data_IF_327479467453
#
_entry.id   IF_327479467453
#
_cell.length_a   1.000
_cell.length_b   1.000
_cell.length_c   1.000
_cell.angle_alpha   90.00
_cell.angle_beta   90.00
_cell.angle_gamma   90.00
#
_symmetry.space_group_name_H-M   'P 1'
#
loop_
_entity.id
_entity.type
_entity.pdbx_description
1 polymer ?
#
# COMPACT_ATOMS: atom_id res chain seq x y z
N UNK A 1 -5.76 0.29 9.99
CA UNK A 1 -5.88 -0.35 8.99
C UNK A 1 -5.92 -1.45 9.24
N UNK A 2 -6.69 -2.11 8.23
CA UNK A 2 -6.55 -3.49 8.29
C UNK A 2 -5.96 -4.37 6.96
N UNK A 3 -4.86 -5.20 7.79
CA UNK A 3 -3.71 -6.10 6.91
C UNK A 3 -4.71 -7.36 6.98
N UNK A 4 -4.59 -7.83 5.68
CA UNK A 4 -5.02 -9.25 5.51
C UNK A 4 -4.88 -10.43 4.40
N UNK A 5 -3.83 -11.24 4.69
CA UNK A 5 -2.73 -11.72 3.81
C UNK A 5 -2.34 -12.97 4.37
N UNK A 6 -1.46 -13.73 3.10
CA UNK A 6 -0.75 -15.23 3.28
C UNK A 6 0.34 -14.86 3.07
N UNK A 7 1.44 -15.43 3.55
CA UNK A 7 2.88 -15.34 2.83
C UNK A 7 3.21 -17.51 2.94
N UNK A 8 3.72 -17.43 1.69
CA UNK A 8 4.12 -18.98 1.66
C UNK A 8 5.45 -19.45 2.64
N UNK A 9 5.53 -20.30 2.90
CA UNK A 9 6.61 -20.57 4.18
C UNK A 9 8.03 -20.73 3.68
N UNK A 10 8.42 -20.58 2.35
CA UNK A 10 9.84 -20.05 2.32
C UNK A 10 9.74 -18.54 1.83
N UNK A 11 8.54 -17.64 1.28
CA UNK A 11 8.74 -16.53 1.34
C UNK A 11 9.80 -15.74 2.89
N UNK A 12 10.81 -15.36 3.03
CA UNK A 12 11.23 -14.77 3.91
C UNK A 12 11.20 -13.73 4.51
N UNK A 13 11.04 -12.26 2.73
CA UNK A 13 10.35 -11.37 2.64
C UNK A 13 9.38 -10.86 3.31
N UNK A 14 8.25 -11.40 2.29
CA UNK A 14 6.62 -11.73 3.10
C UNK A 14 6.63 -11.79 4.17
N UNK A 15 7.29 -12.60 4.93
CA UNK A 15 7.10 -12.88 6.63
C UNK A 15 7.77 -12.19 7.44
N UNK A 16 9.06 -11.55 6.68
CA UNK A 16 9.54 -10.22 7.49
C UNK A 16 8.49 -8.71 7.46
N UNK A 17 7.76 -8.92 6.24
CA UNK A 17 6.84 -7.75 6.31
C UNK A 17 6.06 -7.73 7.21
N UNK A 18 4.78 -9.15 6.96
CA UNK A 18 3.98 -9.30 8.49
C UNK A 18 4.33 -9.08 9.52
N UNK A 19 5.52 -9.52 9.89
CA UNK A 19 5.96 -9.27 11.42
C UNK A 19 6.43 -7.35 11.59
N UNK A 20 6.90 -7.05 10.69
CA UNK A 20 6.58 -5.66 11.14
C UNK A 20 5.49 -4.76 10.68
N UNK A 21 4.29 -5.39 10.39
CA UNK A 21 3.11 -4.80 10.63
C UNK A 21 2.67 -5.04 11.94
N UNK A 22 2.56 -6.09 12.52
CA UNK A 22 2.47 -6.22 13.59
C UNK A 22 3.59 -5.70 14.55
N UNK A 23 5.06 -5.07 14.60
CA UNK A 23 5.54 -4.33 15.11
C UNK A 23 5.05 -2.58 15.14
N UNK A 24 4.17 -2.65 13.72
CA UNK A 24 4.38 -1.16 13.97
C UNK A 24 3.06 -1.25 14.99
N UNK A 25 1.53 -2.29 14.53
CA UNK A 25 0.74 -2.47 15.09
C UNK A 25 0.81 -1.80 16.85
N UNK A 26 1.88 -2.61 17.07
CA UNK A 26 2.38 -2.76 18.74
C UNK A 26 2.87 -1.27 18.84
N UNK A 27 4.01 -0.93 18.33
CA UNK A 27 4.39 0.55 18.80
C UNK A 27 3.25 1.88 18.81
N UNK A 28 2.25 1.73 17.64
CA UNK A 28 0.94 2.74 17.61
C UNK A 28 -0.09 2.59 18.84
N UNK A 29 -0.36 1.02 19.07
CA UNK A 29 -1.01 0.57 20.76
C UNK A 29 -0.59 1.18 21.68
N UNK A 30 0.99 1.39 21.80
CA UNK A 30 1.70 2.12 23.20
C UNK A 30 1.79 3.38 22.65
N UNK A 31 1.31 4.02 21.88
CA UNK A 31 1.92 6.08 22.22
C UNK A 31 0.28 6.24 22.11
N UNK A 32 0.53 7.02 23.42
CA UNK A 32 -0.46 7.68 24.00
C UNK A 32 -1.12 8.75 22.70
N UNK A 33 -0.68 9.03 22.04
CA UNK A 33 -0.88 10.37 20.89
C UNK A 33 -1.55 9.58 19.85
N UNK A 34 -0.91 8.19 19.67
CA UNK A 34 -1.11 7.46 18.84
C UNK A 34 -2.64 6.91 18.42
N UNK A 35 -2.70 5.91 19.38
CA UNK A 35 -3.65 4.64 20.18
C UNK A 35 -4.77 5.26 19.88
N UNK A 36 -5.40 6.73 20.55
CA UNK A 36 -6.72 7.02 20.12
C UNK A 36 -7.31 7.26 18.65
N UNK A 37 -6.25 7.58 17.69
CA UNK A 37 -6.76 7.83 16.64
C UNK A 37 -6.28 6.95 15.50
N UNK A 38 -5.44 5.70 15.84
CA UNK A 38 -4.85 4.37 14.48
C UNK A 38 -4.94 3.36 15.47
N UNK A 39 -5.61 2.68 14.37
CA UNK A 39 -5.26 1.27 14.97
C UNK A 39 -5.03 0.69 13.48
N UNK A 40 -3.49 -0.51 13.79
CA UNK A 40 -2.91 -1.38 12.41
C UNK A 40 -3.09 -2.40 13.25
N UNK A 41 -4.07 -3.33 12.21
CA UNK A 41 -4.58 -4.75 12.77
C UNK A 41 -3.90 -6.00 11.80
N UNK A 42 -3.71 -7.24 11.53
CA UNK A 42 -3.28 -7.79 10.91
C UNK A 42 -4.31 -9.19 11.19
N UNK A 43 -5.00 -9.07 10.20
CA UNK A 43 -6.12 -10.28 9.68
C UNK A 43 -5.48 -11.47 9.81
N UNK A 44 -5.25 -12.80 10.52
CA UNK A 44 -4.69 -14.00 10.53
C UNK A 44 -5.84 -14.71 9.61
N UNK A 45 -5.14 -16.14 9.40
CA UNK A 45 -5.86 -16.79 8.26
C UNK A 45 -6.76 -16.04 7.34
N UNK A 46 -6.24 -15.38 6.67
CA UNK A 46 -7.15 -14.51 5.79
C UNK A 46 -7.92 -15.75 4.99
N UNK A 47 -9.04 -15.72 4.85
CA UNK A 47 -10.11 -17.00 3.88
C UNK A 47 -11.08 -15.65 3.14
N UNK A 48 -11.77 -16.76 2.28
CA UNK A 48 -13.11 -16.07 1.88
C UNK A 48 -14.39 -15.85 3.12
N UNK A 49 -14.18 -16.32 3.73
CA UNK A 49 -14.98 -15.94 4.78
C UNK A 49 -14.92 -14.82 5.57
N UNK A 50 -13.39 -14.57 5.50
CA UNK A 50 -13.00 -13.22 6.58
C UNK A 50 -13.53 -12.28 5.48
N UNK A 51 -12.95 -12.35 4.56
CA UNK A 51 -13.07 -11.55 3.04
C UNK A 51 -14.79 -10.98 2.92
N UNK A 52 -15.66 -11.95 2.96
CA UNK A 52 -17.01 -11.34 2.93
C UNK A 52 -17.55 -10.66 4.11
N UNK A 53 -16.29 -10.93 5.12
CA UNK A 53 -17.09 -9.51 6.45
C UNK A 53 -15.66 -8.39 6.42
N UNK A 54 -14.70 -8.28 5.71
CA UNK A 54 -13.76 -7.25 5.72
C UNK A 54 -13.94 -6.14 4.47
N UNK A 55 -14.25 -7.03 3.08
CA UNK A 55 -14.78 -6.25 1.98
C UNK A 55 -15.61 -5.29 2.53
N UNK A 56 -16.64 -5.17 2.73
CA UNK A 56 -17.73 -4.65 2.63
C UNK A 56 -17.15 -3.55 4.23
N UNK A 57 -16.61 -3.67 5.23
CA UNK A 57 -16.17 -2.36 6.14
C UNK A 57 -14.99 -1.58 5.51
N UNK A 58 -14.57 -1.84 4.13
CA UNK A 58 -13.59 -1.08 3.65
C UNK A 58 -13.96 0.24 3.38
N UNK A 59 -13.49 1.75 3.73
CA UNK A 59 -13.54 2.86 2.91
C UNK A 59 -12.50 2.82 2.20
N UNK A 60 -11.78 2.51 2.30
CA UNK A 60 -10.20 2.77 1.21
C UNK A 60 -9.82 1.37 0.84
N UNK A 61 -9.45 1.07 -0.13
CA UNK A 61 -8.54 0.20 -0.85
C UNK A 61 -7.25 0.10 -1.07
N UNK A 62 -6.18 0.23 -0.12
CA UNK A 62 -5.13 0.49 -0.61
C UNK A 62 -4.44 -0.57 -1.46
N UNK A 63 -4.25 -0.62 -3.03
CA UNK A 63 -3.22 -1.23 -4.23
C UNK A 63 -2.37 -0.77 -4.45
N UNK A 64 -1.37 -1.10 -3.84
CA UNK A 64 0.09 -0.30 -4.02
C UNK A 64 1.07 -1.36 -4.54
N UNK A 65 0.81 -2.15 -5.79
CA UNK A 65 2.13 -2.62 -6.46
C UNK A 65 2.70 -1.59 -7.42
N UNK A 66 3.73 -2.00 -7.72
CA UNK A 66 4.93 -1.07 -8.37
C UNK A 66 4.04 -1.06 -10.08
N UNK A 67 3.93 -0.40 -10.92
CA UNK A 67 3.34 -0.03 -11.74
C UNK A 67 3.66 -1.00 -13.40
N UNK A 68 3.34 -1.96 -13.38
CA UNK A 68 3.95 -3.28 -14.45
C UNK A 68 4.28 -4.38 -13.64
N UNK A 69 3.98 -4.47 -12.45
CA UNK A 69 3.74 -5.86 -11.44
C UNK A 69 3.12 -6.36 -11.36
N UNK A 70 1.90 -6.02 -11.45
CA UNK A 70 0.22 -6.86 -11.12
C UNK A 70 -0.70 -7.07 -12.32
N UNK A 71 -0.67 -8.33 -13.05
CA UNK A 71 -1.03 -8.54 -13.99
C UNK A 71 -2.96 -8.12 -14.19
N UNK A 72 -3.00 -8.42 -12.90
CA UNK A 72 -4.44 -7.71 -13.32
C UNK A 72 -4.85 -7.33 -11.48
N UNK A 73 -5.13 -8.95 -10.53
CA UNK A 73 -5.91 -8.57 -9.39
C UNK A 73 -7.55 -8.82 -9.28
N UNK A 74 -8.05 -9.25 -8.14
CA UNK A 74 -9.33 -9.36 -8.18
C UNK A 74 -9.87 -8.68 -7.16
N UNK A 75 -9.07 -8.43 -6.18
CA UNK A 75 -9.07 -8.18 -4.47
C UNK A 75 -9.76 -5.95 -4.74
N UNK A 76 -9.21 -5.35 -5.88
CA UNK A 76 -9.45 -4.25 -5.78
C UNK A 76 -11.03 -4.16 -6.57
N UNK A 77 -11.33 -4.66 -7.09
CA UNK A 77 -12.26 -4.58 -8.09
C UNK A 77 -14.16 -5.11 -7.07
N UNK A 78 -13.51 -6.42 -6.32
CA UNK A 78 -14.50 -6.42 -5.06
C UNK A 78 -14.83 -5.81 -4.06
N UNK A 79 -13.51 -4.71 -3.55
CA UNK A 79 -13.54 -3.65 -3.17
C UNK A 79 -14.46 -2.54 -3.10
N UNK A 80 -13.79 -1.95 -4.46
CA UNK A 80 -14.87 -1.37 -5.30
C UNK A 80 -16.24 -1.46 -5.76
N UNK A 81 -16.93 -2.98 -5.82
CA UNK A 81 -17.91 -2.85 -5.54
C UNK A 81 -18.63 -2.89 -4.37
N UNK A 82 -17.89 -2.64 -3.40
CA UNK A 82 -18.58 -2.45 -1.96
C UNK A 82 -18.13 -1.06 -1.73
N UNK A 83 -17.72 -0.16 -2.83
CA UNK A 83 -18.18 1.23 -2.42
C UNK A 83 -16.95 1.51 -1.53
N UNK A 84 -15.71 0.87 -1.36
CA UNK A 84 -14.18 1.51 -0.92
C UNK A 84 -13.38 2.20 -2.67
N UNK A 85 -13.07 3.57 -2.35
CA UNK A 85 -12.29 4.32 -3.33
C UNK A 85 -10.66 3.59 -3.36
N UNK A 86 -10.28 3.60 -4.62
CA UNK A 86 -8.91 3.07 -4.80
C UNK A 86 -7.94 4.27 -4.43
N UNK A 87 -6.71 3.73 -3.12
CA UNK A 87 -5.80 4.27 -3.35
C UNK A 87 -4.89 3.40 -3.74
N UNK A 88 -4.25 3.88 -5.16
CA UNK A 88 -3.14 2.70 -5.54
C UNK A 88 -2.26 3.91 -6.24
N UNK A 89 -1.27 3.10 -7.06
CA UNK A 89 -0.62 3.02 -8.58
C UNK A 89 -1.42 2.39 -9.20
N UNK A 90 -0.85 3.44 -10.80
CA UNK A 90 -1.88 2.95 -12.11
C UNK A 90 -0.96 1.61 -12.74
N UNK A 91 -1.52 0.80 -12.13
CA UNK A 91 -1.02 -1.00 -12.12
C UNK A 91 -2.29 -1.78 -11.90
N UNK A 92 -2.25 -3.18 -12.98
CA UNK A 92 -3.33 -3.77 -12.44
C UNK A 92 -4.47 -3.49 -13.27
N UNK A 93 -5.69 -4.03 -12.60
CA UNK A 93 -7.29 -3.55 -12.65
C UNK A 93 -7.49 -2.23 -12.31
N UNK A 94 -6.50 -1.11 -12.04
CA UNK A 94 -6.60 -0.39 -11.34
C UNK A 94 -6.55 0.78 -12.06
N UNK A 95 -6.06 0.57 -13.42
CA UNK A 95 -6.10 0.93 -14.65
C UNK A 95 -7.50 1.01 -15.32
N UNK A 96 -8.28 0.02 -15.36
CA UNK A 96 -9.67 -0.04 -15.26
C UNK A 96 -10.82 0.61 -14.41
N UNK A 97 -10.28 0.46 -13.88
CA UNK A 97 -10.92 1.02 -12.62
C UNK A 97 -10.96 2.64 -12.93
N UNK A 98 -9.95 3.24 -12.68
CA UNK A 98 -9.50 4.87 -13.01
C UNK A 98 -10.44 5.11 -14.85
N UNK A 99 -10.32 4.14 -15.41
CA UNK A 99 -10.78 4.59 -16.86
C UNK A 99 -12.52 4.34 -17.17
N UNK A 100 -12.95 3.32 -15.68
CA UNK A 100 -14.15 3.24 -15.67
C UNK A 100 -14.97 3.95 -14.75
N UNK A 101 -14.52 4.57 -13.35
CA UNK A 101 -15.36 5.27 -12.52
C UNK A 101 -14.61 6.70 -12.48
N UNK A 102 -13.42 7.00 -13.13
CA UNK A 102 -12.62 8.76 -13.60
C UNK A 102 -11.75 8.38 -12.51
N UNK A 103 -10.58 9.12 -12.79
CA UNK A 103 -9.32 9.46 -12.30
C UNK A 103 -9.26 10.76 -10.84
N UNK A 104 -10.47 11.03 -11.19
CA UNK A 104 -10.72 12.28 -9.96
C UNK A 104 -11.67 11.49 -8.91
N UNK A 105 -12.32 10.46 -9.12
CA UNK A 105 -12.72 9.36 -8.15
C UNK A 105 -11.79 8.12 -6.84
N UNK A 106 -10.57 8.65 -7.57
CA UNK A 106 -9.48 7.38 -7.17
C UNK A 106 -8.55 8.50 -6.31
N UNK A 107 -7.93 7.73 -5.81
CA UNK A 107 -6.12 8.50 -5.45
C UNK A 107 -5.11 7.87 -5.91
N UNK A 108 -5.05 8.18 -7.02
CA UNK A 108 -3.67 7.04 -7.92
C UNK A 108 -2.67 7.93 -8.11
N UNK A 109 -1.45 7.71 -7.18
CA UNK A 109 0.31 7.66 -7.05
C UNK A 109 1.30 7.03 -7.62
N UNK A 110 2.28 7.16 -7.23
CA UNK A 110 3.68 7.14 -8.04
C UNK A 110 3.87 6.91 -9.39
N UNK A 111 5.04 6.21 -9.73
CA UNK A 111 5.38 6.32 -11.83
C UNK A 111 4.52 5.52 -12.29
N UNK A 112 4.49 5.46 -13.67
CA UNK A 112 3.69 5.34 -14.85
C UNK A 112 4.54 4.47 -15.41
N UNK A 113 4.35 2.92 -15.74
CA UNK A 113 5.14 2.19 -16.55
C UNK A 113 5.72 2.78 -17.49
N UNK A 114 5.43 3.52 -18.40
CA UNK A 114 6.39 4.25 -19.48
C UNK A 114 7.13 5.31 -18.77
N UNK A 115 6.95 5.53 -17.29
CA UNK A 115 8.48 6.56 -17.33
C UNK A 115 9.34 5.70 -16.28
N UNK A 116 9.11 4.43 -16.02
CA UNK A 116 9.82 3.50 -14.76
C UNK A 116 11.01 3.34 -16.10
N UNK A 117 11.27 3.41 -16.75
CA UNK A 117 12.69 2.65 -17.21
C UNK A 117 13.87 4.47 -17.27
N UNK A 118 12.70 5.46 -17.68
CA UNK A 118 13.57 7.04 -17.41
C UNK A 118 13.98 6.72 -16.04
N UNK A 119 13.20 6.80 -14.77
CA UNK A 119 13.15 7.06 -13.80
C UNK A 119 14.41 6.28 -13.42
N UNK A 120 14.22 5.36 -13.80
CA UNK A 120 15.54 3.79 -12.84
C UNK A 120 16.93 4.18 -13.58
N UNK A 121 17.07 4.91 -14.77
CA UNK A 121 18.37 5.57 -15.14
C UNK A 121 19.30 6.60 -14.00
N UNK A 122 18.34 7.51 -13.26
CA UNK A 122 19.32 8.41 -12.27
C UNK A 122 18.97 7.66 -11.36
N UNK A 123 18.20 6.52 -10.58
CA UNK A 123 17.84 6.19 -9.16
C UNK A 123 18.80 5.96 -8.27
N UNK A 124 19.00 6.33 -7.18
CA UNK A 124 19.33 6.31 -5.95
C UNK A 124 18.89 6.26 -4.87
N UNK A 125 18.75 5.07 -4.22
CA UNK A 125 17.70 5.06 -2.71
C UNK A 125 18.39 5.93 -1.82
N UNK A 126 19.51 5.68 -2.09
CA UNK A 126 20.56 6.65 -0.67
C UNK A 126 20.51 8.02 -0.69
N UNK A 127 20.26 8.34 -1.99
CA UNK A 127 20.02 9.81 -2.50
C UNK A 127 18.77 10.55 -1.76
N UNK A 128 17.89 9.53 -1.76
CA UNK A 128 16.62 9.89 -1.43
C UNK A 128 16.14 9.19 -0.06
N UNK A 129 17.09 8.64 0.75
CA UNK A 129 17.39 8.14 2.08
C UNK A 129 17.97 9.20 2.85
N UNK A 130 18.37 10.15 2.11
CA UNK A 130 19.46 10.97 2.59
C UNK A 130 18.49 12.46 2.43
N UNK A 131 17.93 12.93 1.76
CA UNK A 131 17.28 13.95 1.69
C UNK A 131 16.30 13.87 2.02
N UNK A 132 15.50 12.91 2.45
CA UNK A 132 14.53 13.23 2.65
C UNK A 132 14.39 12.63 4.24
N UNK A 133 13.76 13.53 5.36
CA UNK A 133 13.67 13.54 6.64
C UNK A 133 12.70 12.25 6.86
N UNK A 134 11.36 12.77 6.52
CA UNK A 134 10.39 11.42 6.68
C UNK A 134 10.79 10.18 6.02
N UNK A 135 11.58 9.48 5.21
CA UNK A 135 11.59 8.81 4.53
C UNK A 135 12.68 7.58 5.39
N UNK A 136 13.55 8.82 5.91
CA UNK A 136 14.91 8.54 6.43
C UNK A 136 14.18 8.22 7.65
N UNK A 137 13.56 8.64 8.55
CA UNK A 137 12.76 7.69 9.77
C UNK A 137 12.14 7.04 9.71
N UNK A 138 10.87 6.70 8.80
CA UNK A 138 10.39 5.29 8.73
C UNK A 138 11.64 4.22 8.37
N UNK A 139 12.69 4.58 7.36
CA UNK A 139 13.69 3.21 7.18
C UNK A 139 14.66 3.12 8.96
N UNK A 140 14.65 4.34 9.65
CA UNK A 140 15.37 4.14 10.46
C UNK A 140 15.17 3.68 11.99
N UNK A 141 13.77 3.44 12.05
CA UNK A 141 12.89 3.11 12.81
C UNK A 141 12.66 1.22 12.63
N UNK A 142 13.54 1.14 11.59
CA UNK A 142 13.13 -0.64 11.57
C UNK A 142 14.64 -0.90 12.30
N UNK A 143 15.76 -0.10 12.66
CA UNK A 143 16.72 -0.25 12.91
C UNK A 143 17.39 0.32 14.27
N UNK A 144 16.92 0.97 14.71
CA UNK A 144 17.64 2.05 15.99
C UNK A 144 16.59 1.82 17.32
N UNK A 145 15.85 0.65 17.18
CA UNK A 145 15.19 0.20 17.95
C UNK A 145 13.49 0.82 18.69
N UNK A 146 12.84 1.50 17.84
CA UNK A 146 11.97 2.07 17.92
C UNK A 146 10.90 0.55 17.09
N UNK A 147 11.15 0.01 16.60
CA UNK A 147 10.54 -1.18 16.20
C UNK A 147 11.25 -2.43 16.31
N UNK A 148 10.62 -4.01 16.72
CA UNK A 148 11.06 -4.58 17.39
C UNK A 148 10.91 -5.91 16.47
N UNK A 149 12.16 -6.56 15.95
CA UNK A 149 12.02 -7.76 15.44
C UNK A 149 12.29 -8.59 16.32
N UNK A 150 12.34 -8.90 17.24
CA UNK A 150 12.67 -10.11 18.25
C UNK A 150 14.08 -10.57 18.49
N UNK A 151 14.81 -9.94 18.02
CA UNK A 151 16.04 -10.29 17.75
C UNK A 151 16.59 -11.06 16.36
N UNK A 152 15.99 -10.84 15.54
CA UNK A 152 15.76 -11.97 14.34
C UNK A 152 16.30 -11.56 13.13
N UNK A 153 16.77 -10.12 13.07
CA UNK A 153 18.00 -9.34 12.04
C UNK A 153 16.87 -9.62 11.01
N UNK A 154 15.43 -9.63 10.38
CA UNK A 154 14.75 -9.98 9.38
C UNK A 154 14.33 -7.98 8.97
N UNK A 155 14.50 -7.15 10.05
CA UNK A 155 13.72 -5.48 9.83
C UNK A 155 15.28 -5.09 9.28
N UNK A 156 16.76 -5.15 9.55
CA UNK A 156 17.34 -4.71 9.09
C UNK A 156 18.30 -5.27 7.42
N UNK A 157 17.60 -6.49 7.11
CA UNK A 157 17.34 -7.03 6.24
C UNK A 157 16.44 -6.41 4.99
N UNK A 158 15.24 -6.48 5.50
CA UNK A 158 14.52 -5.46 4.59
C UNK A 158 14.82 -3.97 4.47
N UNK A 159 15.59 -3.04 5.54
CA UNK A 159 15.86 -1.89 5.11
C UNK A 159 16.99 -1.98 4.07
N UNK A 160 18.19 -2.69 4.57
CA UNK A 160 19.48 -3.44 3.41
C UNK A 160 18.75 -3.37 1.99
N UNK A 161 17.58 -4.05 1.24
CA UNK A 161 17.14 -4.90 0.79
C UNK A 161 16.64 -3.48 -0.27
N UNK A 162 16.24 -2.29 0.14
CA UNK A 162 15.84 -0.77 0.10
C UNK A 162 17.17 0.18 -0.08
N UNK A 163 17.96 0.06 0.57
CA UNK A 163 18.74 1.03 0.23
C UNK A 163 20.29 0.42 -0.18
N UNK A 164 20.52 -1.44 -0.47
CA UNK A 164 21.61 -1.80 -1.73
C UNK A 164 21.05 -2.87 -2.31
N UNK A 165 22.43 -2.69 -3.61
CA UNK A 165 22.26 -4.22 -4.23
C UNK A 165 21.96 -5.01 -3.64
N UNK A 166 21.14 -6.18 -3.79
CA UNK A 166 20.96 -7.29 -3.99
C UNK A 166 21.85 -8.53 -4.86
N UNK A 167 22.27 -9.54 -4.90
CA UNK A 167 22.41 -10.35 -5.99
C UNK A 167 22.28 -10.30 -7.28
N UNK A 168 21.18 -9.38 -7.46
CA UNK A 168 20.74 -8.89 -8.84
C UNK A 168 21.56 -7.39 -9.54
N UNK A 169 22.22 -6.59 -7.93
CA UNK A 169 22.64 -5.84 -8.88
C UNK A 169 21.70 -4.48 -8.18
N UNK A 170 20.49 -4.59 -8.10
CA UNK A 170 19.21 -4.10 -8.14
C UNK A 170 18.88 -3.55 -6.55
N UNK A 171 18.68 -2.02 -5.91
CA UNK A 171 18.55 -2.05 -5.02
C UNK A 171 17.27 -1.21 -4.98
N UNK A 172 16.03 -1.81 -3.82
CA UNK A 172 14.95 -0.97 -4.15
C UNK A 172 14.04 -1.50 -5.63
N UNK A 173 13.87 -2.87 -5.56
CA UNK A 173 13.44 -3.19 -6.88
C UNK A 173 12.43 -3.43 -7.00
N UNK A 174 11.37 -2.39 -5.84
CA UNK A 174 9.97 -2.39 -6.48
C UNK A 174 9.79 -0.95 -6.22
N UNK A 175 11.27 -0.18 -6.46
CA UNK A 175 10.67 0.97 -6.20
C UNK A 175 9.93 2.16 -5.60
N UNK A 176 10.28 1.34 -3.97
CA UNK A 176 9.16 1.69 -2.89
C UNK A 176 9.73 3.12 -2.48
N UNK A 177 11.01 3.70 -2.61
CA UNK A 177 11.07 4.83 -2.05
C UNK A 177 10.98 5.91 -3.36
N UNK A 178 11.42 5.53 -4.38
CA UNK A 178 10.71 6.50 -5.29
C UNK A 178 9.37 6.82 -5.70
N UNK A 179 8.31 5.89 -4.94
CA UNK A 179 7.09 6.79 -5.04
C UNK A 179 6.43 7.05 -3.27
N UNK A 180 7.36 6.90 -2.83
CA UNK A 180 6.97 7.18 -1.17
C UNK A 180 6.60 8.62 -1.15
N UNK A 181 6.99 9.60 -1.75
CA UNK A 181 6.47 10.84 -1.16
C UNK A 181 5.01 10.98 -2.23
N UNK A 182 5.01 10.18 -3.07
CA UNK A 182 3.93 10.84 -4.09
C UNK A 182 2.44 10.19 -2.94
N UNK A 183 2.73 8.80 -2.71
CA UNK A 183 1.87 7.74 -1.92
C UNK A 183 1.54 8.79 -0.27
N UNK A 184 2.65 9.46 0.54
CA UNK A 184 2.09 10.39 1.35
C UNK A 184 1.17 11.48 0.64
N UNK A 185 1.43 12.04 -0.06
CA UNK A 185 0.47 13.12 -0.33
C UNK A 185 -0.78 12.26 -0.69
N UNK A 186 -1.08 11.30 -1.62
CA UNK A 186 -2.14 10.50 -1.33
C UNK A 186 -2.93 10.27 -0.58
N UNK A 187 -2.27 9.70 0.33
CA UNK A 187 -2.90 9.36 1.31
C UNK A 187 -3.02 10.44 2.54
N UNK A 188 -2.71 11.51 2.27
CA UNK A 188 -3.20 12.62 3.54
C UNK A 188 -4.20 13.19 2.37
N UNK A 189 -4.66 13.71 1.05
CA UNK A 189 -5.32 13.68 0.37
C UNK A 189 -6.56 12.96 0.48
N UNK A 190 -6.50 11.60 0.32
CA UNK A 190 -7.79 10.74 0.72
C UNK A 190 -8.58 10.86 2.01
N UNK A 191 -7.03 10.74 3.46
CA UNK A 191 -7.88 11.30 4.72
C UNK A 191 -8.75 12.94 5.06
N UNK A 192 -7.60 13.86 4.22
CA UNK A 192 -8.67 14.76 4.08
C UNK A 192 -9.78 15.32 3.47
N UNK A 193 -9.96 14.12 2.41
CA UNK A 193 -11.41 14.52 1.88
C UNK A 193 -12.17 13.57 2.87
N UNK A 194 -12.24 12.65 3.43
CA UNK A 194 -12.88 11.49 4.40
C UNK A 194 -13.40 12.49 5.78
N UNK A 195 -12.64 13.10 6.40
CA UNK A 195 -12.78 13.70 7.39
C UNK A 195 -13.34 15.05 7.18
N UNK A 196 -12.85 15.66 6.12
CA UNK A 196 -13.83 17.30 5.47
C UNK A 196 -14.94 17.56 4.63
N UNK A 197 -15.03 16.24 3.94
CA UNK A 197 -15.47 16.12 2.91
C UNK A 197 -16.65 15.04 2.92
N UNK A 198 -17.28 14.60 3.82
CA UNK A 198 -17.48 13.38 4.11
C UNK A 198 -18.88 13.13 3.00
N UNK A 199 -19.69 14.03 2.18
CA UNK A 199 -20.80 14.33 1.33
C UNK A 199 -19.88 13.78 -0.34
N UNK A 200 -18.66 14.64 -0.23
CA UNK A 200 -18.01 14.13 -1.78
C UNK A 200 -16.76 13.07 -1.25
N UNK A 201 -16.87 12.83 -0.15
CA UNK A 201 -15.93 11.31 0.01
C UNK A 201 -17.29 10.35 -0.77
N UNK A 202 -18.42 10.54 -0.06
CA UNK A 202 -19.33 8.89 -0.42
C UNK A 202 -20.23 9.04 -1.69
N UNK A 203 -19.86 9.98 -2.48
CA UNK A 203 -20.46 10.50 -4.10
C UNK A 203 -19.23 9.85 -4.57
N UNK A 204 -17.76 9.64 -4.07
CA UNK A 204 -16.39 8.83 -4.99
C UNK A 204 -17.37 7.31 -4.43
N UNK A 205 -17.16 7.15 -3.56
CA UNK A 205 -17.81 5.86 -2.86
C UNK A 205 -18.82 4.98 -4.05
N UNK A 206 -19.93 6.07 -4.17
CA UNK A 206 -20.82 5.11 -4.71
C UNK A 206 -20.76 5.48 -6.43
N UNK A 207 -20.19 6.33 -7.22
CA UNK A 207 -19.45 6.56 -8.47
C UNK A 207 -18.34 5.36 -8.65
N UNK A 208 -17.50 4.99 -7.62
CA UNK A 208 -17.21 3.62 -8.03
C UNK A 208 -17.59 2.78 -8.20
N UNK A 209 -18.58 2.40 -6.92
CA UNK A 209 -19.89 1.24 -7.25
C UNK A 209 -20.52 0.87 -8.53
N UNK A 210 -21.17 2.16 -8.61
CA UNK A 210 -22.21 1.78 -10.23
C UNK A 210 -21.00 1.70 -11.08
N UNK A 211 -19.78 1.98 -11.18
CA UNK A 211 -18.69 1.55 -12.38
C UNK A 211 -18.22 0.37 -12.24
N UNK A 212 -18.63 -0.51 -11.35
CA UNK A 212 -17.80 -1.53 -10.90
C UNK A 212 -17.71 -2.56 -12.26
N UNK A 213 -16.69 -3.06 -12.52
CA UNK A 213 -16.38 -3.72 -13.66
C UNK A 213 -16.74 -4.67 -13.44
N UNK A 214 -17.12 -5.54 -12.32
CA UNK A 214 -17.69 -7.35 -12.03
C UNK A 214 -18.48 -7.26 -12.63
N UNK A 215 -19.69 -6.02 -13.15
CA UNK A 215 -20.96 -6.48 -13.73
C UNK A 215 -21.12 -6.05 -14.80
N UNK A 216 -19.71 -5.49 -15.30
CA UNK A 216 -19.74 -5.28 -17.07
C UNK A 216 -18.76 -6.21 -17.58
N UNK A 217 -17.93 -6.82 -17.11
CA UNK A 217 -16.99 -8.16 -17.74
C UNK A 217 -17.86 -9.19 -17.52
N UNK A 218 -17.96 -9.74 -18.84
CA UNK A 218 -18.51 -11.12 -19.54
C UNK A 218 -17.76 -12.07 -18.18
N UNK A 219 -18.38 -12.64 -18.24
CA UNK A 219 -17.96 -14.10 -17.47
C UNK A 219 -16.88 -15.02 -18.41
N UNK A 220 -16.06 -15.48 -17.59
CA UNK A 220 -15.48 -16.06 -18.56
C UNK A 220 -15.75 -17.42 -19.14
#
# INVERSE_FOLDING_TARGET
FLFAAKAAPGYARAKAIIKLIHAVGDYVARSPKAAPLLQVLFVPDYSVTAAERIIPAADVSEQISTAGTEASGTGNMKLMLNGAVTLGTYDGANVEIVAAAGEENNYIFGARVEDLDALRRGYDPKALYRSDPLLRQCLDALTDGTLSDSGTGCFADLKRSLLEPEADGVADRYFVLGDFQSYVHAKLQVNGDYLRSPTAFARKCWLNMCSCLLYTSPSP
#
